data_IF_222372264875
#
_entry.id   IF_222372264875
#
_cell.length_a   1.000
_cell.length_b   1.000
_cell.length_c   1.000
_cell.angle_alpha   90.00
_cell.angle_beta   90.00
_cell.angle_gamma   90.00
#
_symmetry.space_group_name_H-M   'P 1'
#
loop_
_entity.id
_entity.type
_entity.pdbx_description
1 polymer ?
#
# COMPACT_ATOMS: atom_id res chain seq x y z
N UNK A 1 1.60 -13.47 -4.44
CA UNK A 1 2.42 -12.61 -3.06
C UNK A 1 3.45 -13.10 -2.57
N UNK A 2 4.16 -12.57 -1.79
CA UNK A 2 5.23 -13.02 -1.02
C UNK A 2 5.35 -13.26 0.16
N UNK A 3 6.22 -14.03 0.63
CA UNK A 3 6.27 -13.96 2.27
C UNK A 3 7.24 -13.50 2.90
N UNK A 4 6.93 -13.28 4.29
CA UNK A 4 7.46 -11.89 4.97
C UNK A 4 7.03 -10.71 5.20
N UNK A 5 5.94 -10.69 3.97
CA UNK A 5 5.72 -9.46 4.27
C UNK A 5 3.65 -9.13 5.16
N UNK A 6 3.30 -7.91 5.08
CA UNK A 6 2.07 -8.17 5.69
C UNK A 6 1.20 -7.20 5.01
N UNK A 7 -0.24 -7.68 4.90
CA UNK A 7 -1.21 -7.21 3.86
C UNK A 7 -2.58 -6.57 4.42
N UNK A 8 -2.71 -6.04 3.64
CA UNK A 8 -4.26 -5.42 4.53
C UNK A 8 -5.38 -5.94 3.54
N UNK A 9 -7.00 -5.51 4.54
CA UNK A 9 -8.22 -5.75 3.10
C UNK A 9 -8.28 -4.77 2.36
N UNK A 10 -7.08 -4.01 2.09
CA UNK A 10 -7.08 -3.14 0.83
C UNK A 10 -6.56 -3.31 0.06
N UNK A 11 -6.09 -4.78 -0.13
CA UNK A 11 -4.47 -5.27 -0.66
C UNK A 11 -3.35 -4.01 -0.76
N UNK A 12 -2.48 -3.27 0.02
CA UNK A 12 -2.01 -3.20 0.58
C UNK A 12 -0.81 -3.94 1.12
N UNK A 13 0.45 -3.55 0.98
CA UNK A 13 1.62 -4.37 1.36
C UNK A 13 2.42 -4.02 2.36
N UNK A 14 3.18 -4.54 3.35
CA UNK A 14 4.37 -3.46 4.36
C UNK A 14 5.40 -4.49 4.14
N UNK A 15 6.64 -4.13 3.80
CA UNK A 15 7.86 -4.74 4.44
C UNK A 15 8.56 -3.72 5.45
N UNK A 16 9.19 -4.63 6.68
CA UNK A 16 9.67 -3.95 8.00
C UNK A 16 10.92 -3.82 7.32
N UNK A 17 11.54 -2.79 7.19
CA UNK A 17 12.99 -1.93 6.96
C UNK A 17 13.66 -1.40 8.16
N UNK A 18 14.10 -2.21 9.24
CA UNK A 18 14.74 -1.70 10.11
C UNK A 18 13.51 -0.72 11.47
N UNK A 19 13.96 0.40 11.02
CA UNK A 19 12.39 1.48 12.10
C UNK A 19 11.80 1.63 11.08
N UNK A 20 11.56 1.64 9.38
CA UNK A 20 10.45 2.47 8.53
C UNK A 20 9.92 0.87 7.99
N UNK A 21 8.65 1.28 7.21
CA UNK A 21 8.32 0.09 6.75
C UNK A 21 7.58 1.03 5.57
N UNK A 22 7.83 0.10 4.60
CA UNK A 22 8.17 -0.32 3.32
C UNK A 22 6.43 -0.31 2.69
N UNK A 23 5.78 0.34 2.28
CA UNK A 23 4.08 -0.10 1.45
C UNK A 23 4.12 0.23 0.10
N UNK A 24 3.69 -0.76 -0.70
CA UNK A 24 3.14 -0.94 -1.78
C UNK A 24 1.54 -1.64 -1.99
N UNK A 25 1.36 -1.80 -3.15
CA UNK A 25 -0.30 -2.21 -3.55
C UNK A 25 0.26 -3.56 -3.88
N UNK A 26 -0.93 -4.82 -3.79
CA UNK A 26 -0.73 -6.18 -4.62
C UNK A 26 -0.28 -6.43 -5.96
N UNK A 27 0.44 -7.41 -5.91
CA UNK A 27 -0.16 -7.98 -7.28
C UNK A 27 -1.65 -8.02 -7.48
N UNK A 28 -2.53 -8.39 -6.60
CA UNK A 28 -4.36 -8.51 -6.99
C UNK A 28 -4.61 -7.13 -7.26
N UNK A 29 -4.05 -6.26 -6.68
CA UNK A 29 -4.23 -5.07 -6.57
C UNK A 29 -4.46 -4.07 -8.15
N UNK A 30 -3.07 -4.47 -8.49
CA UNK A 30 -2.81 -3.45 -9.76
C UNK A 30 -3.41 -4.70 -10.87
N UNK A 31 -3.67 -5.87 -10.95
CA UNK A 31 -4.14 -6.97 -11.70
C UNK A 31 -5.76 -6.01 -11.94
N UNK A 32 -6.30 -5.66 -11.47
CA UNK A 32 -7.98 -5.06 -10.53
C UNK A 32 -7.92 -3.98 -11.55
N UNK A 33 -6.92 -2.55 -11.30
CA UNK A 33 -6.48 -1.67 -11.93
C UNK A 33 -6.00 -1.78 -12.83
N UNK A 34 -5.90 -2.29 -13.89
CA UNK A 34 -5.33 -2.31 -15.31
C UNK A 34 -3.81 -1.67 -15.46
N UNK A 35 -4.01 -1.17 -16.57
CA UNK A 35 -2.75 -0.58 -16.70
C UNK A 35 -2.70 1.28 -16.30
N UNK A 36 -1.99 1.20 -15.19
CA UNK A 36 -1.48 2.18 -14.26
C UNK A 36 -0.95 3.74 -15.11
N UNK A 37 -1.72 4.51 -14.81
CA UNK A 37 -0.96 5.67 -15.70
C UNK A 37 -0.75 7.09 -15.19
N UNK A 38 -0.79 7.46 -13.82
CA UNK A 38 -0.61 8.50 -12.84
C UNK A 38 -1.00 7.60 -11.21
N UNK A 39 0.25 8.03 -10.41
CA UNK A 39 0.47 7.85 -9.26
C UNK A 39 0.20 9.03 -7.94
N UNK A 40 -0.96 9.52 -7.75
CA UNK A 40 -0.60 10.68 -6.54
C UNK A 40 0.30 10.15 -5.53
N UNK A 41 1.43 10.52 -4.93
CA UNK A 41 1.55 10.11 -3.95
C UNK A 41 2.23 10.66 -3.14
N UNK A 42 1.76 10.61 -1.68
CA UNK A 42 1.75 11.21 -0.43
C UNK A 42 2.57 12.30 -0.21
N UNK A 43 2.30 13.63 0.42
CA UNK A 43 3.81 14.11 1.01
C UNK A 43 4.36 13.89 1.85
N UNK A 44 5.30 13.56 1.40
CA UNK A 44 6.60 13.88 2.76
C UNK A 44 5.87 14.24 4.27
N UNK A 45 6.47 13.96 5.06
CA UNK A 45 5.92 14.43 6.69
C UNK A 45 4.04 14.38 6.82
N UNK A 46 3.79 13.99 6.16
CA UNK A 46 2.00 13.55 6.24
C UNK A 46 1.85 12.41 7.37
N UNK A 47 0.78 12.87 8.16
CA UNK A 47 0.55 11.86 9.48
C UNK A 47 -1.07 11.00 8.72
N UNK A 48 -0.57 9.62 8.73
CA UNK A 48 -1.59 9.14 8.28
C UNK A 48 -2.24 8.15 9.78
N UNK A 49 -3.51 7.50 9.79
CA UNK A 49 -4.07 6.42 10.72
C UNK A 49 -4.24 5.51 9.81
N UNK A 50 -4.04 4.19 10.51
CA UNK A 50 -4.38 2.86 9.86
C UNK A 50 -6.02 2.90 9.51
N UNK A 51 -6.35 2.00 8.46
CA UNK A 51 -7.24 2.20 7.50
C UNK A 51 -8.55 1.07 8.69
N UNK A 52 -9.58 2.02 9.06
CA UNK A 52 -10.84 1.38 9.75
C UNK A 52 -11.93 0.71 8.57
N UNK A 53 -13.04 0.05 9.70
CA UNK A 53 -14.09 0.21 8.26
C UNK A 53 -14.29 1.41 8.02
N UNK A 54 -14.81 2.74 8.79
CA UNK A 54 -14.99 3.54 8.11
C UNK A 54 -13.89 4.37 7.86
N UNK A 55 -13.52 4.44 6.21
CA UNK A 55 -12.64 4.92 5.54
C UNK A 55 -12.78 6.64 5.96
N UNK A 56 -11.63 7.20 5.88
CA UNK A 56 -11.58 8.63 6.30
C UNK A 56 -10.34 9.18 5.34
N UNK A 57 -10.28 10.58 5.21
CA UNK A 57 -8.60 11.31 4.62
C UNK A 57 -7.97 11.46 4.95
N UNK A 58 -7.56 11.23 6.70
CA UNK A 58 -6.32 10.74 7.40
C UNK A 58 -6.01 8.84 7.18
N UNK A 59 -6.50 8.49 6.30
CA UNK A 59 -5.96 7.11 6.35
C UNK A 59 -5.93 7.04 4.75
N UNK A 60 -5.79 7.64 4.02
CA UNK A 60 -5.03 7.70 2.55
C UNK A 60 -4.19 8.30 2.28
N UNK A 61 -2.89 7.55 1.61
CA UNK A 61 -1.69 7.79 1.48
C UNK A 61 -1.79 8.29 0.11
N UNK A 62 -3.07 8.00 -0.99
CA UNK A 62 -3.22 8.60 -2.04
C UNK A 62 -3.76 8.00 -3.20
N UNK A 63 -3.69 8.30 -3.91
CA UNK A 63 -4.32 7.55 -5.10
C UNK A 63 -3.31 6.78 -6.48
N UNK A 64 -4.08 5.78 -7.18
CA UNK A 64 -3.88 5.42 -8.29
C UNK A 64 -4.59 5.56 -9.52
N UNK A 65 -4.21 6.06 -10.51
CA UNK A 65 -4.92 6.17 -11.92
C UNK A 65 -4.68 5.41 -13.12
N UNK A 66 -5.45 4.50 -13.17
CA UNK A 66 -5.64 3.68 -14.41
C UNK A 66 -6.25 4.35 -15.56
N UNK A 67 -5.97 3.28 -16.46
CA UNK A 67 -7.06 3.75 -18.09
C UNK A 67 -8.59 3.81 -17.55
N UNK A 68 -8.74 2.77 -16.78
CA UNK A 68 -10.52 2.57 -16.20
C UNK A 68 -10.54 2.93 -15.08
N UNK A 69 -10.21 3.36 -14.23
CA UNK A 69 -10.51 3.61 -12.74
C UNK A 69 -9.63 4.76 -12.10
N UNK A 70 -9.75 5.34 -10.72
CA UNK A 70 -8.71 5.74 -9.83
C UNK A 70 -9.44 5.30 -8.29
N UNK A 71 -8.47 4.74 -7.98
CA UNK A 71 -8.35 4.55 -6.88
C UNK A 71 -7.71 4.85 -5.49
N UNK A 72 -8.06 4.96 -4.13
CA UNK A 72 -7.65 5.58 -3.26
C UNK A 72 -6.57 4.36 -2.93
N UNK A 73 -5.43 4.94 -2.04
CA UNK A 73 -4.82 3.99 -1.64
C UNK A 73 -4.21 4.09 0.53
N UNK A 74 -5.06 3.28 0.96
CA UNK A 74 -5.23 2.94 2.36
C UNK A 74 -4.24 2.83 3.09
N UNK A 75 -3.55 3.48 3.77
CA UNK A 75 -2.58 3.27 4.43
C UNK A 75 -3.11 1.88 5.55
N UNK A 76 -1.46 0.82 5.86
CA UNK A 76 -2.10 0.05 6.13
C UNK A 76 -1.38 -0.18 7.80
N UNK A 77 -0.48 0.95 8.06
CA UNK A 77 -0.10 1.41 9.54
C UNK A 77 -0.29 2.94 9.77
N UNK A 78 -0.61 3.59 11.23
CA UNK A 78 -0.54 4.87 11.39
C UNK A 78 1.63 4.84 11.13
N UNK A 79 1.43 6.28 10.61
CA UNK A 79 2.55 6.94 11.32
C UNK A 79 2.82 8.32 10.07
N UNK A 80 4.24 8.54 10.08
CA UNK A 80 4.53 9.82 8.85
C UNK A 80 5.08 8.86 7.90
N UNK A 81 4.80 9.81 6.85
CA UNK A 81 5.33 9.41 5.58
C UNK A 81 6.58 10.46 5.81
N UNK A 82 7.65 9.21 5.15
CA UNK A 82 9.23 9.61 5.24
C UNK A 82 9.99 9.93 4.00
N UNK A 83 9.68 8.64 3.05
CA UNK A 83 9.80 9.07 1.93
C UNK A 83 8.90 8.68 0.72
N UNK A 84 9.20 8.94 -0.59
CA UNK A 84 7.83 8.40 -1.29
C UNK A 84 8.93 7.89 -2.93
N UNK A 85 8.48 7.34 -3.16
CA UNK A 85 8.87 6.25 -4.81
C UNK A 85 8.53 7.71 -5.80
N UNK A 86 9.45 8.71 -5.93
CA UNK A 86 9.34 9.64 -7.04
C UNK A 86 9.14 8.82 -8.43
N UNK A 87 10.38 7.65 -8.85
CA UNK A 87 10.05 7.47 -9.83
C UNK A 87 8.49 7.12 -10.56
N UNK A 88 7.73 7.03 -9.66
CA UNK A 88 6.66 6.63 -9.96
C UNK A 88 5.68 8.07 -10.88
N UNK A 89 6.12 9.21 -10.66
CA UNK A 89 5.70 10.44 -10.89
C UNK A 89 6.07 10.43 -13.06
N UNK A 90 7.28 9.29 -13.02
CA UNK A 90 7.77 9.48 -14.50
C UNK A 90 7.11 8.12 -15.10
N UNK A 91 7.08 6.79 -13.89
CA UNK A 91 7.42 5.46 -14.10
C UNK A 91 5.87 4.92 -13.65
N UNK A 92 5.05 5.19 -13.72
CA UNK A 92 3.81 4.93 -13.08
C UNK A 92 3.60 3.36 -13.48
N UNK A 93 3.82 2.87 -14.70
CA UNK A 93 3.45 1.73 -15.31
C UNK A 93 4.51 0.85 -13.90
N UNK A 94 5.71 1.06 -13.23
CA UNK A 94 6.53 0.11 -12.37
C UNK A 94 5.14 -0.55 -11.14
N UNK A 95 4.00 0.36 -10.92
CA UNK A 95 2.86 -0.68 -10.29
C UNK A 95 2.26 -1.93 -10.39
N UNK A 96 2.61 -1.81 -11.96
CA UNK A 96 2.12 -3.15 -12.61
C UNK A 96 3.17 -3.95 -12.66
N UNK A 97 4.36 -3.63 -13.53
CA UNK A 97 5.64 -4.58 -13.60
C UNK A 97 6.03 -5.02 -11.74
N UNK A 98 6.21 -4.21 -11.72
CA UNK A 98 6.92 -4.82 -10.41
C UNK A 98 6.64 -4.03 -8.62
N UNK A 99 5.39 -4.71 -8.45
CA UNK A 99 4.72 -4.00 -7.28
C UNK A 99 5.17 -3.92 -5.98
N UNK A 100 5.91 -5.18 -6.13
CA UNK A 100 6.33 -5.50 -4.28
C UNK A 100 7.72 -5.46 -4.53
N UNK A 101 8.79 -4.59 -5.39
CA UNK A 101 9.78 -4.16 -5.47
C UNK A 101 9.71 -2.75 -6.13
N UNK A 102 10.22 -2.33 -7.14
CA UNK A 102 10.14 -1.17 -7.83
C UNK A 102 9.28 -0.18 -7.62
N UNK A 103 7.79 -0.45 -7.73
CA UNK A 103 6.48 -0.31 -8.21
C UNK A 103 6.32 0.02 -6.18
N UNK A 104 7.36 0.51 -5.35
CA UNK A 104 6.37 0.49 -3.91
C UNK A 104 5.67 2.07 -3.95
N UNK A 105 5.34 2.49 -2.85
CA UNK A 105 4.32 4.05 -2.87
C UNK A 105 5.39 4.47 -2.20
N UNK A 106 5.75 4.31 -0.36
CA UNK A 106 6.25 4.96 0.36
C UNK A 106 7.16 4.45 1.21
N UNK A 107 7.94 5.08 2.58
CA UNK A 107 8.16 4.94 3.17
C UNK A 107 7.15 5.24 4.33
N UNK A 108 6.80 4.41 5.69
CA UNK A 108 6.43 5.16 6.99
C UNK A 108 7.27 4.87 8.25
N UNK A 109 6.64 6.05 8.96
CA UNK A 109 7.54 5.88 10.21
C UNK A 109 6.67 5.24 11.14
N UNK A 110 6.41 3.87 11.29
CA UNK A 110 5.54 3.92 12.07
C UNK A 110 5.15 4.45 13.56
N UNK A 111 3.84 4.85 14.10
CA UNK A 111 3.78 5.03 15.49
C UNK A 111 3.23 3.88 16.50
N UNK A 112 2.51 3.14 15.92
CA UNK A 112 2.35 1.87 16.85
C UNK A 112 2.30 0.83 16.18
N UNK A 113 3.71 0.59 15.69
CA UNK A 113 3.71 -1.06 14.84
C UNK A 113 3.18 -2.45 15.67
N UNK A 114 3.47 -2.59 16.29
CA UNK A 114 3.28 -3.85 17.41
C UNK A 114 1.88 -4.11 17.27
N UNK A 115 0.94 -2.87 17.58
CA UNK A 115 -0.18 -3.14 17.87
C UNK A 115 -1.34 -3.18 16.28
N UNK A 116 -0.41 -2.17 15.58
CA UNK A 116 -1.32 -2.25 14.19
C UNK A 116 -0.87 -3.68 13.84
N UNK A 117 0.18 -4.40 13.74
CA UNK A 117 0.27 -5.78 12.83
C UNK A 117 -0.31 -6.36 13.30
N UNK A 118 -1.23 -6.59 14.50
CA UNK A 118 -2.29 -7.44 14.27
C UNK A 118 -3.39 -7.12 13.68
N UNK A 119 -3.88 -5.95 12.83
CA UNK A 119 -4.76 -6.12 12.27
C UNK A 119 -4.36 -6.19 10.62
N UNK A 120 -2.90 -6.78 10.31
CA UNK A 120 -2.55 -7.25 9.00
C UNK A 120 -2.86 -8.76 8.63
N UNK A 121 -2.54 -9.23 7.86
CA UNK A 121 -2.31 -10.61 7.68
C UNK A 121 -0.98 -11.10 6.99
N UNK A 122 -0.52 -12.56 7.24
CA UNK A 122 0.74 -12.47 6.88
C UNK A 122 0.02 -13.57 5.00
N UNK A 123 1.80 -13.79 4.22
CA UNK A 123 0.87 -14.70 2.97
C UNK A 123 -0.19 -15.36 2.86
N UNK A 124 0.04 -16.22 4.20
CA UNK A 124 -1.17 -17.41 4.07
C UNK A 124 -2.32 -16.93 4.43
N UNK A 125 -2.68 -15.96 5.28
CA UNK A 125 -4.11 -15.58 5.25
C UNK A 125 -4.68 -14.31 4.37
N UNK A 126 -3.71 -13.45 3.93
CA UNK A 126 -4.01 -13.06 2.50
C UNK A 126 -4.51 -13.62 1.72
N UNK A 127 -3.50 -15.14 1.41
CA UNK A 127 -4.31 -16.22 0.02
C UNK A 127 -5.47 -16.62 0.57
N UNK A 128 -5.90 -17.10 1.60
CA UNK A 128 -6.91 -17.23 2.02
C UNK A 128 -7.98 -16.11 2.13
N UNK A 129 -7.74 -14.86 2.20
CA UNK A 129 -8.88 -13.59 1.97
C UNK A 129 -9.20 -13.83 0.95
N UNK A 130 -8.04 -13.83 -0.37
CA UNK A 130 -8.19 -13.66 -1.84
C UNK A 130 -9.25 -14.57 -1.96
N UNK A 131 -9.08 -15.33 -1.69
CA UNK A 131 -10.46 -17.14 -1.85
C UNK A 131 -11.67 -16.48 -2.00
N UNK A 132 -11.86 -15.62 -0.93
CA UNK A 132 -13.31 -15.02 -0.34
C UNK A 132 -13.99 -14.33 -1.69
N UNK A 133 -12.85 -14.33 -2.39
CA UNK A 133 -13.53 -13.12 -2.70
C UNK A 133 -13.58 -13.19 -4.54
N UNK A 134 -14.73 -12.56 -5.47
CA UNK A 134 -15.28 -13.32 -6.62
C UNK A 134 -14.98 -12.20 -7.92
#
# INVERSE_FOLDING_TARGET
MREGLHYSKDHEWVKLEDKLARVGVTDYAQRKLGDVVYVELPDVGKRVAQVKEKRAKEMELGAIESIKAVSAVYTPLSGSVKEVNSALNERPELVNTSPYDEGWICLLEPSDLNAELKNLMDASGYAEFLKTLK
#
